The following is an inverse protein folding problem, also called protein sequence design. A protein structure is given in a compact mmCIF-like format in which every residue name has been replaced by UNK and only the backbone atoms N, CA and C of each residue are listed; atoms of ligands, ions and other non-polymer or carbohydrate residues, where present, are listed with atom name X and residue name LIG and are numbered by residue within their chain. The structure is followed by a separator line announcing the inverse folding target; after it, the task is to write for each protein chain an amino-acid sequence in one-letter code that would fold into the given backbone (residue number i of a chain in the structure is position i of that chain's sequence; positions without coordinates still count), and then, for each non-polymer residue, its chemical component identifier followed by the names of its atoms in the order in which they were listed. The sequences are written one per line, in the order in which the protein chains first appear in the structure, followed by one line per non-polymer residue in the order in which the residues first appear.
data_IF_835990525110
#
_entry.id   IF_835990525110
#
_cell.length_a   1.000
_cell.length_b   1.000
_cell.length_c   1.000
_cell.angle_alpha   90.00
_cell.angle_beta   90.00
_cell.angle_gamma   90.00
#
_symmetry.space_group_name_H-M   'P 1'
#
loop_
_entity.id
_entity.type
_entity.pdbx_description
1 polymer ?
#
# COMPACT_ATOMS: atom_id res chain seq x y z
N UNK A 1 -13.63 2.53 24.14
CA UNK A 1 -13.26 3.54 23.37
C UNK A 1 -11.52 3.60 23.69
N UNK A 2 -10.76 4.25 22.98
CA UNK A 2 -8.58 4.36 22.64
C UNK A 2 -8.37 5.72 23.27
N UNK A 3 -6.96 5.53 23.78
CA UNK A 3 -6.87 7.28 23.92
C UNK A 3 -6.98 8.26 23.34
N UNK A 4 -6.81 7.80 21.57
CA UNK A 4 -6.71 8.83 20.80
C UNK A 4 -8.41 9.02 20.49
N UNK A 5 -9.89 8.04 20.89
CA UNK A 5 -10.85 8.80 20.70
C UNK A 5 -11.33 9.42 21.70
N UNK A 6 -10.48 9.12 23.30
CA UNK A 6 -10.62 10.25 23.96
C UNK A 6 -10.56 11.62 23.58
N UNK A 7 -8.65 11.66 24.08
CA UNK A 7 -8.43 13.29 23.04
C UNK A 7 -9.08 13.67 21.59
N UNK A 8 -9.49 13.24 20.33
CA UNK A 8 -10.40 13.33 19.47
C UNK A 8 -11.51 14.35 20.23
N UNK A 9 -12.36 13.46 20.95
CA UNK A 9 -13.45 14.62 21.63
C UNK A 9 -13.18 15.67 22.48
N UNK A 10 -11.87 15.28 23.26
CA UNK A 10 -11.35 16.83 24.33
C UNK A 10 -11.05 17.96 23.12
N UNK A 11 -10.46 17.42 21.87
CA UNK A 11 -10.33 18.49 21.23
C UNK A 11 -11.33 19.14 20.85
N UNK A 12 -12.39 18.33 20.13
CA UNK A 12 -13.57 18.44 19.24
C UNK A 12 -14.51 19.19 20.14
N UNK A 13 -14.74 19.19 21.95
CA UNK A 13 -15.07 20.04 22.61
C UNK A 13 -14.70 21.05 22.52
N UNK A 14 -13.03 21.74 22.51
CA UNK A 14 -12.83 22.61 23.23
C UNK A 14 -12.65 23.74 21.26
N UNK A 15 -13.08 23.16 20.26
CA UNK A 15 -13.08 23.88 18.98
C UNK A 15 -14.49 24.53 19.28
N UNK A 16 -15.48 23.44 19.60
CA UNK A 16 -17.19 23.85 19.40
C UNK A 16 -17.37 25.18 20.68
N UNK A 17 -16.43 25.02 21.47
CA UNK A 17 -16.51 26.12 22.65
C UNK A 17 -15.65 27.55 22.22
N UNK A 18 -14.80 27.46 21.32
CA UNK A 18 -14.08 28.62 20.77
C UNK A 18 -14.63 28.76 19.59
N UNK A 19 -15.86 28.08 18.72
CA UNK A 19 -16.56 28.65 17.53
C UNK A 19 -15.47 28.00 16.49
N UNK A 20 -14.70 27.46 16.59
CA UNK A 20 -13.82 27.11 15.92
C UNK A 20 -14.24 25.98 14.43
N UNK A 21 -14.14 26.41 13.54
CA UNK A 21 -14.47 24.97 12.76
C UNK A 21 -13.57 24.56 11.96
N UNK A 22 -13.51 22.74 12.19
CA UNK A 22 -12.60 21.93 11.64
C UNK A 22 -12.79 21.64 10.25
N UNK A 23 -12.24 21.87 9.63
CA UNK A 23 -12.34 20.97 8.14
C UNK A 23 -11.10 19.90 7.65
N UNK A 24 -11.22 18.77 7.50
CA UNK A 24 -10.63 18.17 6.95
C UNK A 24 -10.34 18.16 5.43
N UNK A 25 -9.19 18.13 4.95
CA UNK A 25 -8.89 17.78 3.46
C UNK A 25 -9.21 16.50 2.88
N UNK A 26 -9.81 15.72 1.75
CA UNK A 26 -10.28 14.40 1.26
C UNK A 26 -8.97 13.54 1.29
N UNK A 27 -7.55 13.93 1.18
CA UNK A 27 -6.60 13.13 0.99
C UNK A 27 -5.90 13.10 2.40
N UNK A 28 -6.05 12.09 3.42
CA UNK A 28 -5.36 12.16 4.81
C UNK A 28 -4.61 11.78 4.42
N UNK A 29 -2.87 11.94 4.84
CA UNK A 29 -1.60 11.43 5.02
C UNK A 29 -1.18 10.66 6.55
N UNK A 30 -0.82 10.15 5.88
CA UNK A 30 -0.07 9.15 7.10
C UNK A 30 1.25 9.70 7.20
N UNK A 31 1.81 10.23 8.77
CA UNK A 31 2.95 10.22 8.68
C UNK A 31 2.89 9.66 10.19
N UNK A 32 4.37 9.13 10.14
CA UNK A 32 5.07 8.22 10.85
C UNK A 32 5.40 9.44 12.11
N UNK A 33 4.86 8.91 13.79
CA UNK A 33 6.12 10.12 14.81
C UNK A 33 7.04 10.60 14.81
N UNK A 34 8.07 10.07 14.25
CA UNK A 34 9.45 10.36 13.82
C UNK A 34 9.65 10.69 12.45
N UNK A 35 8.98 11.48 11.44
CA UNK A 35 9.32 12.00 10.19
C UNK A 35 10.84 12.40 9.68
N UNK A 36 11.89 11.77 10.29
CA UNK A 36 12.98 12.62 10.46
C UNK A 36 13.89 12.32 8.91
N UNK A 37 13.03 11.31 8.08
CA UNK A 37 13.78 10.37 7.13
C UNK A 37 13.22 11.67 6.05
N UNK A 38 14.58 11.79 5.09
CA UNK A 38 14.54 12.59 3.48
C UNK A 38 13.03 12.46 3.32
N UNK A 39 12.17 11.03 2.84
CA UNK A 39 11.17 10.88 2.27
C UNK A 39 10.02 11.39 2.82
N UNK A 40 10.41 11.82 4.42
CA UNK A 40 9.18 12.46 4.91
C UNK A 40 8.66 14.02 4.61
N UNK A 41 10.13 14.49 4.06
CA UNK A 41 10.32 16.07 4.23
C UNK A 41 10.14 16.09 2.36
N UNK A 42 10.82 15.92 2.10
CA UNK A 42 11.18 16.65 0.04
C UNK A 42 11.39 15.30 -0.35
N UNK A 43 12.17 14.11 -0.13
CA UNK A 43 12.32 13.26 -1.47
C UNK A 43 11.25 12.02 -1.81
N UNK A 44 10.63 11.95 -3.14
CA UNK A 44 9.40 10.89 -3.61
C UNK A 44 9.35 10.10 -2.43
N UNK A 45 10.18 9.30 -2.40
CA UNK A 45 10.84 7.55 -2.00
C UNK A 45 11.77 7.48 -0.97
N UNK A 46 12.18 6.67 -0.19
CA UNK A 46 12.71 6.73 0.39
C UNK A 46 12.35 5.04 1.10
N UNK A 47 13.48 4.47 1.91
CA UNK A 47 13.32 3.53 2.45
C UNK A 47 12.23 2.85 3.66
N UNK A 48 11.62 4.10 4.23
CA UNK A 48 10.40 3.27 5.41
C UNK A 48 8.67 3.49 4.27
N UNK A 49 8.56 4.06 3.58
CA UNK A 49 7.30 4.91 3.30
C UNK A 49 6.94 3.55 2.87
N UNK A 50 7.23 2.54 2.08
CA UNK A 50 6.67 1.68 1.37
C UNK A 50 6.66 0.35 2.40
N UNK A 51 7.09 -0.12 3.47
CA UNK A 51 6.98 -1.42 4.48
C UNK A 51 5.95 -0.11 5.49
N UNK A 52 6.04 1.14 6.09
CA UNK A 52 5.02 1.81 6.40
C UNK A 52 3.48 1.14 5.90
N UNK A 53 3.44 1.82 4.60
CA UNK A 53 2.11 1.59 3.79
C UNK A 53 1.88 0.24 3.81
N UNK A 54 2.73 -0.93 3.75
CA UNK A 54 2.38 -2.11 3.97
C UNK A 54 1.74 -2.64 5.16
N UNK A 55 2.56 -2.40 6.02
CA UNK A 55 1.73 -2.28 7.36
C UNK A 55 0.10 -2.08 7.66
N UNK A 56 0.28 -0.81 7.08
CA UNK A 56 -0.98 0.09 7.09
C UNK A 56 -1.52 -0.75 6.69
N UNK A 57 -1.77 -0.81 4.85
CA UNK A 57 -2.30 -2.17 4.29
C UNK A 57 -3.14 -3.48 5.30
N UNK A 58 -2.21 -4.32 5.71
CA UNK A 58 -2.42 -5.09 6.38
C UNK A 58 -3.22 -5.03 7.79
N UNK A 59 -3.17 -3.96 7.89
CA UNK A 59 -3.89 -3.57 9.48
C UNK A 59 -5.37 -3.42 9.02
N UNK A 60 -5.66 -2.57 7.71
CA UNK A 60 -6.67 -2.20 6.79
C UNK A 60 -7.67 -3.46 6.66
N UNK A 61 -6.53 -4.31 6.02
CA UNK A 61 -7.72 -5.71 5.64
C UNK A 61 -8.01 -6.42 6.63
N UNK A 62 -6.70 -6.24 8.06
CA UNK A 62 -7.45 -7.67 8.97
C UNK A 62 -8.51 -6.44 9.90
N UNK A 63 -8.60 -5.31 10.06
CA UNK A 63 -9.67 -4.85 10.85
C UNK A 63 -10.89 -4.33 10.18
N UNK A 64 -10.90 -3.75 8.75
CA UNK A 64 -12.03 -2.74 8.38
C UNK A 64 -12.27 -4.00 7.12
N UNK A 65 -11.37 -4.72 6.32
CA UNK A 65 -11.83 -5.42 4.91
C UNK A 65 -11.10 -6.67 4.99
N UNK A 66 -11.87 -7.55 5.69
CA UNK A 66 -11.25 -8.93 6.18
C UNK A 66 -11.86 -9.46 3.92
N UNK A 67 -11.08 -10.72 4.00
CA UNK A 67 -11.16 -10.86 2.11
C UNK A 67 -10.62 -9.84 1.70
N UNK A 68 -10.74 -8.65 1.29
CA UNK A 68 -9.83 -7.93 0.16
C UNK A 68 -8.75 -8.14 -0.48
N UNK A 69 -8.63 -7.88 -1.63
CA UNK A 69 -6.63 -8.11 -1.83
C UNK A 69 -6.21 -6.88 -1.66
N UNK A 70 -4.69 -6.57 -1.70
CA UNK A 70 -3.76 -5.68 -1.96
C UNK A 70 -3.19 -5.80 -3.23
N UNK A 71 -3.16 -4.90 -3.92
CA UNK A 71 -2.40 -4.92 -5.33
C UNK A 71 -1.69 -3.87 -4.91
N UNK A 72 0.09 -4.08 -5.64
CA UNK A 72 1.24 -2.68 -5.49
C UNK A 72 1.32 -2.80 -7.04
N UNK A 73 0.74 -1.46 -7.39
CA UNK A 73 0.71 -0.92 -8.81
C UNK A 73 1.48 -0.02 -9.05
N UNK A 74 2.02 0.24 -10.44
CA UNK A 74 2.74 1.72 -11.23
C UNK A 74 1.58 2.83 -10.42
N UNK A 75 1.88 3.71 -9.64
CA UNK A 75 1.29 5.26 -9.23
C UNK A 75 2.16 6.42 -10.61
N UNK A 76 1.72 7.28 -10.02
CA UNK A 76 1.79 8.42 -10.64
C UNK A 76 2.82 8.48 -11.18
N UNK A 77 3.63 9.15 -12.29
CA UNK A 77 5.58 9.45 -12.91
C UNK A 77 5.48 11.10 -12.96
N UNK A 78 6.24 11.90 -12.42
CA UNK A 78 6.35 13.58 -12.30
C UNK A 78 7.42 13.48 -13.29
N UNK A 79 7.11 14.50 -14.25
CA UNK A 79 8.27 15.10 -14.99
C UNK A 79 9.83 14.93 -14.70
N UNK A 80 10.80 14.50 -14.53
CA UNK A 80 12.06 14.41 -14.54
C UNK A 80 12.41 13.17 -13.57
N UNK A 81 11.19 12.52 -13.14
CA UNK A 81 11.38 10.93 -12.55
C UNK A 81 11.62 10.22 -13.90
N UNK A 82 12.89 9.22 -13.20
CA UNK A 82 13.34 8.14 -14.51
C UNK A 82 12.05 6.98 -14.25
N UNK A 83 11.33 6.96 -13.23
CA UNK A 83 10.73 5.61 -12.94
C UNK A 83 9.49 6.38 -12.15
N UNK A 84 8.16 5.62 -12.56
CA UNK A 84 7.10 5.66 -12.11
C UNK A 84 6.76 5.50 -9.91
N UNK A 85 6.59 6.32 -9.22
CA UNK A 85 6.04 6.16 -7.99
C UNK A 85 5.15 4.46 -7.97
N UNK A 86 4.98 4.36 -7.11
CA UNK A 86 4.64 3.31 -6.66
C UNK A 86 2.82 3.67 -6.12
N UNK A 87 2.04 2.31 -6.31
CA UNK A 87 0.45 2.61 -5.60
C UNK A 87 0.22 1.10 -4.59
N UNK A 88 -0.44 0.94 -3.51
CA UNK A 88 -0.65 0.46 -2.93
C UNK A 88 -2.26 0.35 -3.25
N UNK A 89 -3.01 -0.50 -3.86
CA UNK A 89 -4.78 -0.25 -3.47
C UNK A 89 -5.13 -1.44 -2.75
N UNK A 90 -6.33 -1.49 -1.81
CA UNK A 90 -7.18 -2.14 -1.61
C UNK A 90 -8.58 -2.28 -2.29
N UNK A 91 -8.79 -3.19 -2.84
CA UNK A 91 -10.14 -3.93 -3.82
C UNK A 91 -10.61 -4.97 -2.73
N UNK A 92 -12.13 -4.69 -2.52
CA UNK A 92 -13.27 -5.71 -1.95
C UNK A 92 -14.41 -5.45 -3.03
N UNK A 93 -15.37 -6.57 -2.74
CA UNK A 93 -16.39 -6.86 -3.71
C UNK A 93 -17.01 -6.22 -3.13
N UNK A 94 -18.07 -5.36 -3.91
CA UNK A 94 -19.47 -4.78 -3.32
C UNK A 94 -20.48 -5.35 -2.73
N UNK A 95 -20.24 -7.23 -3.43
CA UNK A 95 -21.27 -7.92 -2.76
C UNK A 95 -20.80 -8.64 -1.54
N UNK A 96 -19.88 -8.19 -0.78
CA UNK A 96 -19.06 -8.72 0.31
C UNK A 96 -18.87 -10.08 -0.17
N UNK A 97 -18.84 -10.75 -1.01
CA UNK A 97 -17.52 -12.12 -1.25
C UNK A 97 -16.56 -11.63 -0.97
N UNK A 98 -15.09 -12.48 -0.79
CA UNK A 98 -13.79 -12.62 -0.65
C UNK A 98 -13.12 -11.82 -2.10
N UNK A 99 -12.34 -11.13 -2.15
CA UNK A 99 -11.66 -11.04 -3.45
C UNK A 99 -10.55 -11.67 -3.50
N UNK A 100 -9.87 -12.09 -2.14
CA UNK A 100 -8.82 -13.24 -1.77
C UNK A 100 -9.01 -14.22 -0.88
N UNK A 101 -8.65 -15.25 -0.83
CA UNK A 101 -8.61 -16.30 0.09
C UNK A 101 -7.87 -16.30 1.44
N UNK A 102 -6.52 -16.14 0.72
CA UNK A 102 -5.16 -16.05 1.75
C UNK A 102 -4.28 -15.22 2.36
N UNK A 103 -4.64 -13.97 2.73
CA UNK A 103 -4.42 -12.87 3.31
C UNK A 103 -2.31 -13.13 2.89
N UNK A 104 -2.47 -14.19 4.18
CA UNK A 104 -0.69 -14.52 3.93
C UNK A 104 0.03 -14.36 2.67
N UNK A 105 -0.61 -14.88 1.71
CA UNK A 105 -0.12 -14.54 0.38
C UNK A 105 0.33 -13.28 -0.04
N UNK A 106 -0.17 -11.86 0.74
CA UNK A 106 0.20 -10.89 0.01
C UNK A 106 1.10 -10.92 0.76
N UNK A 107 2.04 -11.04 1.00
CA UNK A 107 3.23 -10.65 2.14
C UNK A 107 4.05 -9.56 2.52
N UNK A 108 2.42 -8.52 2.71
CA UNK A 108 2.84 -7.05 3.31
C UNK A 108 3.98 -7.00 4.38
N UNK A 109 4.01 -7.95 4.79
CA UNK A 109 4.88 -8.15 5.88
C UNK A 109 6.93 -8.30 5.50
N UNK A 110 6.45 -9.34 4.32
CA UNK A 110 7.70 -9.57 3.87
C UNK A 110 8.75 -8.84 3.13
N UNK A 111 10.01 -9.30 4.21
CA UNK A 111 11.41 -8.76 4.06
C UNK A 111 11.58 -8.84 2.25
N UNK A 112 12.39 -8.17 1.90
CA UNK A 112 13.22 -8.64 0.33
C UNK A 112 14.18 -9.45 0.79
N UNK A 113 13.53 -10.70 -0.62
CA UNK A 113 14.08 -12.10 -0.21
C UNK A 113 15.09 -11.98 -1.38
N UNK A 114 16.36 -11.92 -1.22
CA UNK A 114 17.45 -12.25 -2.05
C UNK A 114 17.22 -13.18 -3.61
N UNK A 115 17.46 -12.77 -4.73
CA UNK A 115 17.46 -13.68 -5.81
C UNK A 115 18.04 -14.46 -5.42
N UNK A 116 18.30 -15.86 -5.41
CA UNK A 116 19.04 -17.40 -5.17
C UNK A 116 19.19 -18.14 -6.88
N UNK A 117 18.72 -18.04 -7.38
CA UNK A 117 18.61 -18.36 -8.71
C UNK A 117 17.84 -17.56 -9.72
N UNK A 118 19.00 -16.56 -10.85
CA UNK A 118 19.01 -15.83 -11.83
C UNK A 118 18.12 -16.91 -13.00
N UNK A 119 17.80 -17.65 -13.11
CA UNK A 119 16.63 -18.16 -13.70
C UNK A 119 15.23 -18.41 -13.36
N UNK A 120 15.52 -18.47 -12.29
CA UNK A 120 13.90 -18.78 -11.71
C UNK A 120 12.79 -18.04 -12.69
N UNK A 121 13.31 -16.79 -12.88
CA UNK A 121 12.34 -15.77 -13.32
C UNK A 121 11.81 -16.16 -14.64
N UNK A 122 13.01 -16.42 -15.25
CA UNK A 122 12.89 -16.85 -17.05
C UNK A 122 11.81 -18.54 -16.93
N UNK A 123 12.41 -19.38 -15.89
CA UNK A 123 11.60 -20.25 -15.78
C UNK A 123 10.00 -20.24 -15.51
N UNK A 124 9.71 -19.11 -14.97
CA UNK A 124 8.32 -18.87 -14.66
C UNK A 124 7.55 -18.17 -15.71
N UNK A 125 8.31 -17.41 -16.39
CA UNK A 125 7.47 -17.01 -17.52
C UNK A 125 7.89 -17.98 -18.72
N UNK A 126 8.21 -18.83 -19.02
CA UNK A 126 8.29 -19.68 -19.77
C UNK A 126 7.29 -20.80 -19.62
N UNK A 127 7.08 -21.38 -17.97
CA UNK A 127 6.08 -21.90 -17.84
C UNK A 127 4.17 -21.42 -17.45
N UNK A 128 4.42 -20.48 -17.44
CA UNK A 128 3.39 -18.98 -17.13
C UNK A 128 2.82 -18.94 -18.57
N UNK A 129 3.57 -19.08 -19.27
CA UNK A 129 3.59 -18.41 -21.14
C UNK A 129 2.64 -19.65 -21.55
N UNK A 130 3.41 -20.75 -21.22
CA UNK A 130 2.66 -22.55 -21.82
C UNK A 130 1.33 -22.64 -21.13
N UNK A 131 0.92 -22.39 -20.14
CA UNK A 131 -0.34 -22.31 -19.28
C UNK A 131 -1.70 -21.69 -19.65
N UNK A 132 -1.09 -20.57 -20.50
CA UNK A 132 -1.69 -19.57 -21.23
C UNK A 132 -1.65 -19.87 -22.70
N UNK A 133 -1.56 -21.18 -22.95
CA UNK A 133 -1.04 -21.22 -24.21
C UNK A 133 -1.12 -20.20 -25.37
N UNK A 134 0.52 -19.41 -25.29
CA UNK A 134 1.21 -18.54 -25.73
C UNK A 134 2.61 -19.34 -26.38
N UNK A 135 2.40 -18.97 -27.84
CA UNK A 135 4.13 -19.71 -28.40
C UNK A 135 5.12 -18.76 -28.01
N UNK A 136 5.31 -18.01 -27.23
CA UNK A 136 6.47 -17.23 -26.93
C UNK A 136 6.34 -16.91 -25.81
N UNK A 137 7.52 -16.54 -24.62
CA UNK A 137 7.60 -15.63 -23.58
C UNK A 137 6.99 -14.47 -23.11
N UNK A 138 6.03 -14.06 -22.96
CA UNK A 138 5.78 -12.64 -22.81
C UNK A 138 7.16 -11.68 -21.96
N UNK A 139 7.57 -10.84 -22.85
CA UNK A 139 8.67 -9.89 -22.24
C UNK A 139 7.65 -8.52 -21.76
N UNK A 140 7.73 -8.38 -20.32
CA UNK A 140 6.81 -7.04 -20.39
C UNK A 140 7.73 -6.26 -20.87
N UNK A 141 6.91 -5.51 -21.44
CA UNK A 141 7.90 -3.81 -21.78
C UNK A 141 7.11 -2.95 -21.29
N UNK A 142 8.30 -2.57 -20.32
CA UNK A 142 7.94 -1.16 -19.43
C UNK A 142 8.51 0.02 -20.39
#
# INVERSE_FOLDING_TARGET
MSLIEQIGKNIDARLDALGVVLTQGGEPTYVPLQPDAPEWNNEALGPEKLPFARRLAREFLRSWFPGAVAIRSQGKQYPGEALPRWALSLYRRRDGRPTWRDAGRLLLDAKPVPVTDGELPLRFLRRFAKLLGLDAVPIPVF
#
